data_IF_762637371904
#
_entry.id   IF_762637371904
#
_cell.length_a   1.000
_cell.length_b   1.000
_cell.length_c   1.000
_cell.angle_alpha   90.00
_cell.angle_beta   90.00
_cell.angle_gamma   90.00
#
_symmetry.space_group_name_H-M   'P 1'
#
loop_
_entity.id
_entity.type
_entity.pdbx_description
1 polymer ?
#
# COMPACT_ATOMS: atom_id res chain seq x y z
N UNK A 1 34.20 -7.21 -4.44
CA UNK A 1 34.79 -8.43 -4.25
C UNK A 1 33.93 -9.39 -3.24
N UNK A 2 33.62 -10.68 -4.03
CA UNK A 2 32.45 -11.59 -3.29
C UNK A 2 33.54 -12.37 -2.20
N UNK A 3 33.24 -12.78 -0.66
CA UNK A 3 34.09 -13.22 -0.23
C UNK A 3 33.08 -13.84 1.13
N UNK A 4 33.02 -15.16 1.30
CA UNK A 4 32.79 -16.05 2.99
C UNK A 4 32.37 -15.14 3.83
N UNK A 5 33.17 -14.74 4.67
CA UNK A 5 33.12 -13.70 5.62
C UNK A 5 32.31 -12.77 5.60
N UNK A 6 32.01 -11.84 4.70
CA UNK A 6 31.05 -11.00 4.20
C UNK A 6 29.47 -11.51 4.39
N UNK A 7 29.19 -12.57 3.44
CA UNK A 7 28.47 -13.40 3.36
C UNK A 7 27.98 -13.64 4.47
N UNK A 8 28.62 -14.61 5.85
CA UNK A 8 28.53 -15.02 6.98
C UNK A 8 27.58 -13.94 7.81
N UNK A 9 28.46 -12.66 8.01
CA UNK A 9 28.68 -11.45 8.33
C UNK A 9 27.06 -11.12 8.04
N UNK A 10 26.26 -11.22 6.83
CA UNK A 10 25.04 -10.62 6.02
C UNK A 10 24.14 -11.91 6.60
N UNK A 11 24.13 -12.66 6.66
CA UNK A 11 23.65 -13.56 7.25
C UNK A 11 23.04 -13.27 9.16
N UNK A 12 23.98 -13.49 9.65
CA UNK A 12 24.12 -13.31 11.30
C UNK A 12 23.39 -11.73 11.32
N UNK A 13 23.64 -11.09 10.58
CA UNK A 13 23.08 -9.71 10.83
C UNK A 13 21.63 -9.62 10.34
N UNK A 14 21.34 -10.48 9.01
CA UNK A 14 19.85 -10.43 8.45
C UNK A 14 19.00 -11.09 9.72
N UNK A 15 19.80 -12.13 9.97
CA UNK A 15 18.52 -13.01 11.08
C UNK A 15 18.56 -12.50 12.37
N UNK A 16 19.52 -11.91 13.01
CA UNK A 16 19.26 -11.18 14.50
C UNK A 16 18.19 -10.01 13.99
N UNK A 17 18.24 -8.95 12.77
CA UNK A 17 17.31 -7.94 12.32
C UNK A 17 16.29 -8.74 12.39
N UNK A 18 15.91 -9.54 11.82
CA UNK A 18 14.65 -10.59 12.15
C UNK A 18 14.24 -10.50 12.80
N UNK A 19 14.83 -11.63 14.47
CA UNK A 19 14.58 -11.59 15.34
C UNK A 19 13.89 -10.19 15.96
N UNK A 20 14.57 -8.98 15.68
CA UNK A 20 14.17 -7.63 16.62
C UNK A 20 13.10 -7.09 15.99
N UNK A 21 12.82 -7.59 14.71
CA UNK A 21 11.93 -6.98 14.01
C UNK A 21 10.18 -7.31 14.41
N UNK A 22 10.24 -8.62 15.01
CA UNK A 22 9.51 -9.37 15.03
C UNK A 22 8.79 -8.80 16.87
N UNK A 23 9.66 -8.30 17.47
CA UNK A 23 8.93 -7.67 18.45
C UNK A 23 8.64 -6.27 18.48
N UNK A 24 8.68 -5.31 17.14
CA UNK A 24 8.29 -4.30 16.88
C UNK A 24 7.11 -4.24 16.53
N UNK A 25 6.27 -3.28 16.97
CA UNK A 25 4.86 -3.38 17.24
C UNK A 25 4.80 -2.72 15.54
N UNK A 26 5.11 -1.91 14.43
CA UNK A 26 4.70 -1.31 13.57
C UNK A 26 5.58 -2.32 12.19
N UNK A 27 6.39 -3.39 12.51
CA UNK A 27 6.75 -4.25 11.88
C UNK A 27 5.62 -5.41 11.76
N UNK A 28 5.03 -5.96 13.08
CA UNK A 28 4.16 -6.68 13.14
C UNK A 28 2.52 -6.49 12.89
N UNK A 29 2.47 -5.01 12.87
CA UNK A 29 1.14 -4.43 11.94
C UNK A 29 1.05 -4.22 10.62
N UNK A 30 2.20 -4.29 9.78
CA UNK A 30 2.52 -3.65 8.48
C UNK A 30 2.29 -5.55 8.08
N UNK A 31 3.21 -6.64 8.68
CA UNK A 31 3.06 -7.94 8.31
C UNK A 31 1.98 -8.41 8.57
N UNK A 32 1.12 -7.70 9.32
CA UNK A 32 -0.33 -8.76 9.72
C UNK A 32 -1.10 -8.43 8.78
N UNK A 33 -1.25 -6.79 8.51
CA UNK A 33 -1.83 -6.22 6.91
C UNK A 33 -1.75 -6.64 5.99
N UNK A 34 -0.42 -6.96 5.89
CA UNK A 34 -0.40 -7.77 4.26
C UNK A 34 -0.82 -9.46 4.14
N UNK A 35 -0.99 -9.68 5.21
CA UNK A 35 -0.76 -11.20 5.76
C UNK A 35 -2.35 -11.09 5.49
N UNK A 36 -3.02 -10.71 6.15
CA UNK A 36 -4.90 -10.68 6.22
C UNK A 36 -5.34 -10.11 4.44
N UNK A 37 -4.35 -9.27 3.77
CA UNK A 37 -4.63 -8.97 2.07
C UNK A 37 -4.27 -9.68 1.38
N UNK A 38 -3.43 -10.80 1.27
CA UNK A 38 -2.81 -11.28 0.57
C UNK A 38 -2.39 -12.79 0.71
N UNK A 39 -2.60 -13.36 2.06
CA UNK A 39 -2.52 -14.51 2.37
C UNK A 39 -0.98 -15.28 2.08
N UNK A 40 -1.08 -16.07 1.75
CA UNK A 40 -0.04 -16.95 1.43
C UNK A 40 0.92 -15.78 0.06
N UNK A 41 0.59 -15.34 -0.28
CA UNK A 41 1.02 -14.53 -1.55
C UNK A 41 1.65 -13.38 -1.05
N UNK A 42 1.70 -12.93 0.42
CA UNK A 42 2.22 -11.93 1.44
C UNK A 42 3.98 -11.65 1.31
N UNK A 43 4.30 -10.40 1.24
CA UNK A 43 5.61 -10.22 0.63
C UNK A 43 6.89 -11.01 1.79
N UNK A 44 6.20 -10.79 3.10
CA UNK A 44 6.91 -11.47 4.29
C UNK A 44 7.03 -13.09 4.16
N UNK A 45 6.08 -13.48 3.36
CA UNK A 45 5.88 -15.36 3.22
C UNK A 45 6.72 -15.69 2.13
N UNK A 46 6.89 -15.31 0.95
CA UNK A 46 7.58 -15.37 0.34
C UNK A 46 8.94 -14.78 0.44
N UNK A 47 9.37 -14.53 1.11
CA UNK A 47 11.15 -14.06 1.51
C UNK A 47 11.58 -15.53 2.12
N UNK A 48 13.32 -15.59 1.92
CA UNK A 48 14.01 -16.67 2.10
C UNK A 48 13.63 -16.84 3.26
N UNK A 49 13.16 -18.16 3.72
CA UNK A 49 13.84 -18.42 5.30
C UNK A 49 15.26 -18.79 5.83
N UNK A 50 15.51 -18.08 7.42
CA UNK A 50 16.71 -18.39 7.81
C UNK A 50 17.59 -19.55 8.04
N UNK A 51 16.77 -20.90 7.37
CA UNK A 51 16.82 -22.19 7.16
C UNK A 51 17.90 -21.48 5.87
N UNK A 52 17.35 -20.96 4.42
CA UNK A 52 17.52 -21.18 2.84
C UNK A 52 18.91 -20.21 3.43
N UNK A 53 18.81 -18.62 3.95
CA UNK A 53 20.03 -18.03 4.08
C UNK A 53 21.25 -19.02 4.79
N UNK A 54 20.71 -19.62 6.25
CA UNK A 54 22.18 -20.06 6.28
C UNK A 54 23.09 -21.03 4.99
N UNK A 55 21.80 -21.57 4.34
CA UNK A 55 22.13 -23.02 3.31
C UNK A 55 22.85 -22.09 2.19
N UNK A 56 23.05 -20.51 1.98
CA UNK A 56 23.21 -19.92 0.90
C UNK A 56 24.28 -19.90 0.66
N UNK A 57 25.13 -20.59 -0.69
CA UNK A 57 26.43 -20.45 -0.80
C UNK A 57 26.70 -19.69 -1.69
N UNK A 58 28.11 -19.27 -1.81
CA UNK A 58 28.96 -17.89 -2.09
C UNK A 58 28.77 -17.85 -3.70
N UNK A 59 29.19 -19.14 -4.47
CA UNK A 59 29.10 -19.40 -5.54
C UNK A 59 27.97 -19.26 -6.26
N UNK A 60 26.40 -19.83 -6.00
CA UNK A 60 25.66 -19.46 -6.15
C UNK A 60 25.10 -18.04 -6.30
N UNK A 61 25.20 -17.35 -5.11
CA UNK A 61 24.62 -15.99 -4.91
C UNK A 61 25.84 -14.92 -6.23
N UNK A 62 26.79 -15.35 -6.44
CA UNK A 62 27.94 -14.90 -7.57
C UNK A 62 27.30 -14.84 -8.57
N UNK A 63 26.90 -16.51 -8.92
CA UNK A 63 25.79 -16.56 -10.23
C UNK A 63 25.02 -15.79 -10.68
N UNK A 64 24.32 -15.38 -9.18
CA UNK A 64 23.02 -14.95 -9.63
C UNK A 64 23.15 -13.50 -10.02
N UNK A 65 24.45 -12.71 -9.49
CA UNK A 65 24.30 -11.05 -9.48
C UNK A 65 25.09 -10.89 -10.68
N UNK A 66 26.44 -11.92 -11.55
CA UNK A 66 26.79 -11.84 -12.47
C UNK A 66 25.73 -12.31 -13.74
N UNK A 67 24.78 -13.00 -13.77
CA UNK A 67 23.15 -12.67 -14.48
C UNK A 67 22.61 -11.73 -14.42
N UNK A 68 22.46 -10.80 -13.88
CA UNK A 68 21.70 -9.78 -13.42
C UNK A 68 21.65 -8.56 -14.99
N UNK A 69 23.33 -8.32 -15.39
CA UNK A 69 23.26 -8.00 -16.52
C UNK A 69 22.18 -8.25 -17.46
N UNK A 70 22.85 -9.62 -17.90
CA UNK A 70 22.27 -10.11 -18.81
C UNK A 70 20.55 -10.68 -18.58
N UNK A 71 20.00 -10.29 -17.65
CA UNK A 71 18.29 -10.49 -17.89
C UNK A 71 17.34 -9.38 -18.18
N UNK A 72 16.62 -9.09 -18.87
CA UNK A 72 15.79 -8.03 -19.03
C UNK A 72 15.33 -7.38 -18.04
N UNK A 73 16.19 -6.06 -17.97
CA UNK A 73 15.99 -4.73 -17.12
C UNK A 73 15.80 -3.25 -17.89
N UNK A 74 15.36 -2.56 -17.01
CA UNK A 74 15.21 -1.15 -17.64
C UNK A 74 15.92 -0.65 -16.75
N UNK A 75 16.93 0.16 -17.78
CA UNK A 75 17.55 1.64 -17.39
C UNK A 75 17.25 2.71 -17.81
N UNK A 76 17.23 3.42 -16.25
CA UNK A 76 16.86 4.76 -17.15
C UNK A 76 18.24 6.28 -16.68
N UNK A 77 17.75 7.29 -17.62
CA UNK A 77 18.99 7.95 -17.23
C UNK A 77 18.23 9.55 -17.33
N UNK A 78 18.77 10.11 -16.63
CA UNK A 78 18.45 11.68 -16.33
C UNK A 78 20.01 12.39 -16.18
N UNK A 79 19.96 13.65 -17.10
CA UNK A 79 20.95 14.38 -17.67
C UNK A 79 21.20 15.20 -18.82
N UNK A 80 22.38 15.87 -19.37
CA UNK A 80 22.55 16.66 -20.11
C UNK A 80 22.99 15.98 -21.55
N UNK A 81 23.20 14.65 -21.56
CA UNK A 81 23.36 13.99 -22.72
C UNK A 81 22.21 13.72 -23.98
N UNK A 82 22.39 14.03 -25.05
CA UNK A 82 21.32 13.06 -25.83
C UNK A 82 21.40 11.10 -25.76
N UNK A 83 20.17 11.11 -26.20
CA UNK A 83 19.76 9.82 -26.09
C UNK A 83 20.88 9.01 -27.03
N UNK A 84 21.66 9.47 -27.92
CA UNK A 84 21.97 8.14 -28.89
C UNK A 84 23.81 8.29 -27.86
N UNK A 85 23.85 8.85 -27.51
CA UNK A 85 25.30 9.13 -26.33
C UNK A 85 25.18 8.50 -25.37
N UNK A 86 23.57 8.48 -24.85
CA UNK A 86 23.35 7.53 -23.51
C UNK A 86 23.46 6.29 -23.68
N UNK A 87 23.14 5.89 -25.09
CA UNK A 87 22.84 4.31 -25.07
C UNK A 87 23.77 3.66 -25.09
N UNK A 88 25.01 4.33 -25.76
CA UNK A 88 26.16 3.94 -25.97
C UNK A 88 27.20 3.43 -24.00
N UNK A 89 26.54 4.43 -23.30
CA UNK A 89 27.13 4.50 -22.07
C UNK A 89 26.38 3.89 -21.06
N UNK A 90 24.96 3.31 -21.04
CA UNK A 90 24.06 3.06 -19.95
C UNK A 90 23.43 1.22 -20.39
N UNK A 91 23.96 1.25 -21.43
CA UNK A 91 24.08 -0.65 -21.75
C UNK A 91 24.68 -1.18 -21.17
N UNK A 92 24.23 -2.43 -20.28
CA UNK A 92 24.76 -3.50 -19.79
C UNK A 92 24.06 -4.92 -19.87
N UNK A 93 25.03 -5.16 -20.34
CA UNK A 93 24.40 -7.10 -20.33
C UNK A 93 24.63 -7.43 -21.92
N UNK A 94 24.80 -8.05 -23.01
CA UNK A 94 24.25 -8.57 -24.34
C UNK A 94 23.03 -9.33 -24.41
N UNK A 95 23.14 -10.90 -23.69
CA UNK A 95 21.88 -11.21 -23.81
C UNK A 95 20.12 -11.09 -23.65
N UNK A 96 19.95 -10.55 -22.66
CA UNK A 96 18.67 -9.82 -21.78
C UNK A 96 17.48 -10.83 -22.13
N UNK A 97 17.68 -12.07 -21.09
CA UNK A 97 17.21 -13.08 -21.20
C UNK A 97 15.60 -12.33 -20.31
N UNK A 98 14.45 -12.92 -20.50
CA UNK A 98 13.49 -12.67 -20.87
C UNK A 98 12.92 -13.18 -19.30
N UNK A 99 12.42 -12.41 -18.68
CA UNK A 99 12.16 -12.47 -17.06
C UNK A 99 10.45 -13.13 -16.60
N UNK A 100 10.14 -13.62 -16.25
CA UNK A 100 8.64 -13.42 -15.64
C UNK A 100 7.77 -12.66 -15.12
N UNK A 101 6.87 -12.72 -16.42
CA UNK A 101 5.99 -11.07 -15.80
C UNK A 101 5.38 -11.01 -14.24
N UNK A 102 5.70 -9.59 -13.76
CA UNK A 102 5.42 -9.38 -12.36
C UNK A 102 3.92 -10.40 -11.82
N UNK A 103 3.58 -10.93 -11.03
CA UNK A 103 2.11 -11.55 -10.59
C UNK A 103 1.44 -10.29 -10.47
N UNK A 104 -0.09 -9.87 -10.83
CA UNK A 104 -1.17 -8.85 -10.52
C UNK A 104 -1.11 -8.67 -8.73
N UNK A 105 -1.20 -7.65 -8.20
CA UNK A 105 -1.72 -7.75 -6.91
C UNK A 105 -3.20 -7.84 -6.76
N UNK A 106 -3.48 -9.33 -6.23
CA UNK A 106 -4.84 -9.75 -5.86
C UNK A 106 -4.61 -9.78 -4.31
N UNK A 107 -5.83 -9.29 -3.73
CA UNK A 107 -6.56 -9.23 -2.57
C UNK A 107 -7.56 -10.49 -2.23
N UNK A 108 -7.02 -11.15 -0.84
CA UNK A 108 -7.76 -11.97 -0.57
C UNK A 108 -9.06 -12.50 -1.11
N UNK A 109 -10.40 -13.21 -1.02
CA UNK A 109 -11.37 -13.57 -0.98
C UNK A 109 -11.74 -13.86 -0.16
N UNK A 110 -12.93 -13.21 0.42
CA UNK A 110 -13.63 -13.66 1.92
C UNK A 110 -14.53 -13.58 1.68
N UNK A 111 -15.25 -14.68 2.46
CA UNK A 111 -17.11 -14.56 2.07
C UNK A 111 -17.66 -13.62 3.17
N UNK A 112 -17.29 -12.73 3.55
CA UNK A 112 -17.94 -11.52 4.65
C UNK A 112 -16.65 -10.88 5.29
N UNK A 113 -17.00 -9.86 6.00
CA UNK A 113 -15.93 -9.32 7.08
C UNK A 113 -15.04 -10.22 7.53
N UNK A 114 -13.91 -10.26 7.25
CA UNK A 114 -12.86 -10.38 8.56
C UNK A 114 -11.94 -9.79 8.97
N UNK A 115 -11.59 -10.36 10.31
CA UNK A 115 -10.71 -9.12 11.31
C UNK A 115 -9.62 -10.19 11.48
N UNK A 116 -8.37 -10.07 11.14
CA UNK A 116 -7.38 -10.76 11.68
C UNK A 116 -6.84 -10.08 12.31
N UNK A 117 -6.17 -10.79 13.82
CA UNK A 117 -6.19 -10.02 15.44
C UNK A 117 -4.86 -10.46 15.30
N UNK A 118 -4.21 -10.01 16.00
CA UNK A 118 -2.61 -10.12 17.11
C UNK A 118 -2.88 -9.75 18.16
N UNK A 119 -3.28 -10.43 19.51
CA UNK A 119 -2.81 -9.73 20.51
C UNK A 119 -1.45 -9.28 20.80
N UNK A 120 -1.45 -7.88 21.24
CA UNK A 120 -0.32 -7.07 21.72
C UNK A 120 -0.45 -6.53 22.92
N UNK A 121 0.03 -6.67 24.08
CA UNK A 121 0.06 -5.57 24.89
C UNK A 121 1.16 -4.04 24.57
N UNK A 122 0.16 -3.16 23.69
CA UNK A 122 0.43 -1.86 23.58
C UNK A 122 -0.71 -1.19 23.72
N UNK A 123 -0.63 0.22 24.40
CA UNK A 123 -1.37 1.34 24.76
C UNK A 123 -2.58 1.88 23.01
N UNK A 124 -1.99 1.70 22.44
CA UNK A 124 -2.96 1.90 20.80
C UNK A 124 -2.70 1.02 19.91
N UNK A 125 -4.30 0.60 19.56
CA UNK A 125 -4.36 -0.67 18.77
C UNK A 125 -4.54 -0.24 16.87
N UNK A 126 -3.26 -0.70 15.97
CA UNK A 126 -3.40 -0.54 15.03
C UNK A 126 -4.15 -1.33 14.13
N UNK A 127 -5.23 -0.89 13.47
CA UNK A 127 -6.05 -1.30 12.42
C UNK A 127 -5.62 -0.21 10.92
N UNK A 128 -6.15 -1.56 10.01
CA UNK A 128 -5.87 -1.57 8.88
C UNK A 128 -7.03 -2.30 7.74
N UNK A 129 -7.63 -1.73 7.16
CA UNK A 129 -8.73 -2.39 6.32
C UNK A 129 -8.73 -1.32 5.01
N UNK A 130 -9.39 -2.98 4.05
CA UNK A 130 -9.35 -2.37 2.78
C UNK A 130 -10.88 -3.50 2.41
N UNK A 131 -11.23 -2.92 1.62
CA UNK A 131 -12.49 -3.04 0.93
C UNK A 131 -12.31 -3.06 -0.65
N UNK A 132 -11.92 -4.17 -0.65
CA UNK A 132 -11.23 -4.68 -2.28
C UNK A 132 -11.99 -4.60 -3.37
N UNK A 133 -11.37 -4.07 -4.67
CA UNK A 133 -12.79 -4.21 -5.82
C UNK A 133 -11.44 -4.63 -7.10
N UNK A 134 -11.81 -5.03 -7.60
CA UNK A 134 -11.34 -5.33 -9.08
C UNK A 134 -10.64 -4.23 -9.26
N UNK A 135 -9.75 -4.42 -10.65
CA UNK A 135 -8.96 -3.45 -11.45
C UNK A 135 -9.98 -2.28 -11.47
N UNK A 136 -9.33 -1.18 -11.86
CA UNK A 136 -9.91 -0.07 -12.52
C UNK A 136 -9.45 0.57 -13.66
N UNK A 137 -10.00 1.13 -14.49
CA UNK A 137 -9.83 1.24 -15.64
C UNK A 137 -9.32 3.02 -15.31
N UNK A 138 -7.92 3.17 -16.69
CA UNK A 138 -7.35 4.43 -16.25
C UNK A 138 -7.64 5.16 -16.39
N UNK A 139 -9.33 5.61 -17.20
CA UNK A 139 -9.91 6.61 -16.94
C UNK A 139 -10.66 7.23 -16.08
N UNK A 140 -11.22 5.93 -15.21
CA UNK A 140 -11.67 6.17 -13.91
C UNK A 140 -10.22 6.52 -12.60
N UNK A 141 -9.27 6.56 -12.82
CA UNK A 141 -8.68 7.02 -11.90
C UNK A 141 -8.69 8.45 -11.42
N UNK A 142 -8.59 9.61 -12.17
CA UNK A 142 -9.13 10.67 -11.55
C UNK A 142 -10.21 10.79 -10.77
N UNK A 143 -11.39 10.42 -10.62
CA UNK A 143 -12.38 9.61 -9.57
C UNK A 143 -11.40 9.48 -8.57
N UNK A 144 -10.76 8.53 -8.49
CA UNK A 144 -10.06 7.71 -7.26
C UNK A 144 -8.99 9.16 -6.77
N UNK A 145 -8.45 9.55 -7.64
CA UNK A 145 -7.69 11.03 -7.20
C UNK A 145 -8.68 11.74 -6.42
N UNK A 146 -9.83 11.84 -6.70
CA UNK A 146 -10.62 13.58 -6.38
C UNK A 146 -11.08 12.92 -4.87
N UNK A 147 -11.37 11.31 -4.89
CA UNK A 147 -11.60 10.62 -3.89
C UNK A 147 -10.64 10.73 -2.57
N UNK A 148 -9.38 10.37 -2.78
CA UNK A 148 -8.71 10.93 -1.91
C UNK A 148 -8.21 11.73 -1.72
N UNK A 149 -8.67 13.24 -2.86
CA UNK A 149 -8.22 14.74 -1.67
C UNK A 149 -9.35 14.79 -0.71
N UNK A 150 -10.79 14.23 -1.12
CA UNK A 150 -11.77 14.64 -0.12
C UNK A 150 -11.93 13.61 0.74
N UNK A 151 -11.63 12.42 0.96
CA UNK A 151 -11.78 11.45 1.69
C UNK A 151 -10.32 11.77 2.86
N UNK A 152 -9.07 11.77 2.05
CA UNK A 152 -7.40 11.63 2.89
C UNK A 152 -6.71 12.97 2.64
N UNK A 153 -7.65 13.77 2.55
CA UNK A 153 -6.40 15.05 1.83
C UNK A 153 -6.09 15.75 3.04
N UNK A 154 -5.76 15.02 4.18
CA UNK A 154 -4.82 14.96 5.38
C UNK A 154 -5.56 15.87 6.30
N UNK A 155 -5.18 16.71 7.27
CA UNK A 155 -6.13 17.47 7.99
C UNK A 155 -7.59 17.88 7.50
N UNK A 156 -8.09 18.32 6.51
CA UNK A 156 -9.09 19.09 5.70
C UNK A 156 -9.71 17.65 5.03
N UNK A 157 -9.33 16.44 5.60
CA UNK A 157 -9.98 14.92 4.79
C UNK A 157 -11.13 14.77 5.64
N UNK A 158 -12.02 13.75 5.04
CA UNK A 158 -13.38 13.37 5.85
C UNK A 158 -12.83 12.79 7.27
N UNK A 159 -11.75 11.66 7.02
CA UNK A 159 -11.46 10.81 8.30
C UNK A 159 -10.77 11.56 9.32
N UNK A 160 -10.26 12.39 8.96
CA UNK A 160 -9.26 13.21 9.61
C UNK A 160 -10.02 13.93 10.32
N UNK A 161 -11.33 14.83 9.80
CA UNK A 161 -12.22 15.53 10.72
C UNK A 161 -12.73 14.84 11.88
N UNK A 162 -13.72 13.54 11.23
CA UNK A 162 -14.81 12.76 11.56
C UNK A 162 -14.37 11.95 13.03
N UNK A 163 -12.78 11.67 12.71
CA UNK A 163 -12.83 10.80 13.70
C UNK A 163 -11.67 11.40 14.59
N UNK A 164 -10.48 12.12 14.68
CA UNK A 164 -9.59 12.88 15.37
C UNK A 164 -10.57 14.43 15.99
N UNK A 165 -11.10 15.24 14.70
CA UNK A 165 -11.42 16.86 15.23
C UNK A 165 -12.70 16.41 16.04
N UNK A 166 -13.97 16.04 15.54
CA UNK A 166 -15.23 15.83 16.12
C UNK A 166 -14.94 15.18 17.16
N UNK A 167 -14.83 13.61 17.22
CA UNK A 167 -14.85 12.23 18.49
C UNK A 167 -13.75 12.29 19.04
N UNK A 168 -12.36 12.69 18.86
CA UNK A 168 -11.47 12.46 19.23
C UNK A 168 -11.17 10.69 19.66
N UNK A 169 -11.43 10.39 18.46
CA UNK A 169 -11.54 8.62 19.03
C UNK A 169 -10.08 8.17 17.91
N UNK A 170 -9.21 8.82 17.69
CA UNK A 170 -7.77 8.54 16.75
C UNK A 170 -7.29 9.42 17.24
N UNK A 171 -5.95 9.21 17.15
CA UNK A 171 -4.81 9.90 16.76
C UNK A 171 -4.21 10.61 15.72
N UNK A 172 -4.23 8.95 15.18
CA UNK A 172 -3.83 8.93 13.44
C UNK A 172 -4.84 8.25 12.21
N UNK A 173 -5.70 8.72 11.71
CA UNK A 173 -6.83 8.27 11.09
C UNK A 173 -6.09 8.86 9.16
N UNK A 174 -6.19 7.94 8.79
CA UNK A 174 -6.55 8.25 7.14
C UNK A 174 -7.31 7.15 6.30
N UNK A 175 -7.84 7.54 5.28
CA UNK A 175 -8.19 6.55 4.23
C UNK A 175 -8.21 6.85 2.57
N UNK A 176 -8.35 6.19 2.09
CA UNK A 176 -8.27 6.36 0.51
C UNK A 176 -8.82 5.06 -0.33
N UNK A 177 -8.52 5.71 -1.59
CA UNK A 177 -8.85 4.76 -2.59
C UNK A 177 -7.19 4.51 -3.29
N UNK A 178 -6.72 2.83 -3.36
CA UNK A 178 -6.05 2.60 -3.79
C UNK A 178 -5.86 2.03 -5.29
N UNK A 179 -5.18 2.66 -6.57
CA UNK A 179 -5.78 2.46 -7.45
C UNK A 179 -4.99 1.45 -8.37
N UNK A 180 -4.12 0.23 -7.48
CA UNK A 180 -2.59 -0.32 -7.96
C UNK A 180 -1.90 0.43 -9.00
N UNK A 181 -0.85 -0.42 -9.18
CA UNK A 181 0.56 0.11 -9.61
C UNK A 181 0.87 -0.65 -10.76
N UNK A 182 -0.56 -1.23 -11.38
CA UNK A 182 -0.28 -1.50 -12.75
C UNK A 182 -1.64 -2.24 -13.33
N UNK A 183 -1.82 -2.01 -14.54
CA UNK A 183 -3.27 -1.96 -14.67
C UNK A 183 -4.60 -3.33 -14.53
N UNK A 184 -3.67 -4.38 -14.22
CA UNK A 184 -4.06 -5.53 -13.63
C UNK A 184 -4.10 -5.53 -12.39
N UNK A 185 -3.81 -5.02 -11.19
CA UNK A 185 -3.75 -4.63 -9.69
C UNK A 185 -4.85 -4.66 -9.54
N UNK A 186 -5.94 -5.81 -8.35
CA UNK A 186 -6.71 -4.90 -7.88
C UNK A 186 -6.55 -4.15 -7.08
N UNK A 187 -7.75 -3.26 -6.81
CA UNK A 187 -8.00 -1.28 -6.45
C UNK A 187 -8.66 -1.95 -5.38
N UNK A 188 -9.37 -0.61 -4.91
CA UNK A 188 -10.18 -0.87 -3.17
C UNK A 188 -9.64 0.68 -2.62
N UNK A 189 -10.91 0.35 -1.33
CA UNK A 189 -10.41 1.52 -0.42
C UNK A 189 -10.01 1.47 0.86
N UNK A 190 -9.15 1.97 1.16
CA UNK A 190 -8.02 1.46 2.23
C UNK A 190 -8.59 2.20 3.29
N UNK A 191 -7.88 2.05 4.75
CA UNK A 191 -8.15 2.97 5.52
C UNK A 191 -7.39 2.39 6.65
N UNK A 192 -6.81 3.53 7.58
CA UNK A 192 -5.70 3.22 8.89
C UNK A 192 -5.94 4.07 9.97
N UNK A 193 -6.11 3.04 11.05
CA UNK A 193 -6.61 4.03 12.40
C UNK A 193 -5.49 3.68 13.31
N UNK A 194 -5.12 4.45 13.92
CA UNK A 194 -4.28 4.58 15.53
C UNK A 194 -4.91 5.06 16.61
N UNK A 195 -5.24 4.15 17.47
CA UNK A 195 -6.51 4.41 18.66
C UNK A 195 -6.27 3.93 19.68
N UNK A 196 -6.47 4.28 20.76
CA UNK A 196 -6.36 3.88 22.28
C UNK A 196 -7.08 2.32 21.77
N UNK A 197 -6.89 1.14 22.93
CA UNK A 197 -7.19 0.07 22.39
C UNK A 197 -8.80 -0.25 22.78
N UNK A 198 -8.99 0.55 24.14
CA UNK A 198 -10.47 0.72 24.67
C UNK A 198 -11.57 1.63 23.47
N UNK A 199 -11.32 2.46 22.87
CA UNK A 199 -11.95 3.07 21.53
C UNK A 199 -11.72 2.28 20.13
N UNK A 200 -11.01 1.09 20.12
CA UNK A 200 -10.94 0.19 18.21
C UNK A 200 -12.50 -0.19 17.91
N UNK A 201 -13.63 -0.42 18.53
CA UNK A 201 -14.73 -0.23 18.26
C UNK A 201 -15.05 0.86 17.50
N UNK A 202 -15.42 1.94 18.15
CA UNK A 202 -16.14 3.24 17.83
C UNK A 202 -15.27 3.08 16.71
N UNK A 203 -14.31 3.71 16.32
CA UNK A 203 -13.29 4.15 15.56
C UNK A 203 -13.28 3.53 14.70
N UNK A 204 -13.51 2.07 14.46
CA UNK A 204 -12.96 1.15 13.34
C UNK A 204 -14.75 1.14 12.85
N UNK A 205 -15.82 1.06 13.64
CA UNK A 205 -17.42 1.40 12.96
C UNK A 205 -17.66 2.63 12.46
N UNK A 206 -17.17 3.42 12.83
CA UNK A 206 -17.28 5.06 12.08
C UNK A 206 -16.50 4.86 10.67
N UNK A 207 -15.12 4.49 11.10
CA UNK A 207 -14.49 4.19 9.90
C UNK A 207 -14.91 4.08 8.57
N UNK A 208 -15.51 2.48 9.05
CA UNK A 208 -16.21 1.72 7.89
C UNK A 208 -17.70 2.20 7.18
N UNK A 209 -18.50 2.96 8.48
CA UNK A 209 -19.06 4.00 8.05
C UNK A 209 -19.16 4.68 6.85
N UNK A 210 -18.40 5.70 7.17
CA UNK A 210 -17.97 6.64 6.99
C UNK A 210 -17.40 6.39 5.18
N UNK A 211 -16.82 5.03 5.18
CA UNK A 211 -16.21 4.80 3.88
C UNK A 211 -17.76 3.97 2.72
N UNK A 212 -18.38 3.20 3.94
CA UNK A 212 -19.78 2.94 2.80
C UNK A 212 -20.70 3.65 2.72
N UNK A 213 -20.76 5.18 3.15
CA UNK A 213 -21.61 6.04 3.42
C UNK A 213 -21.04 7.37 3.07
N UNK A 214 -20.27 7.66 2.37
CA UNK A 214 -19.85 9.08 1.98
C UNK A 214 -20.79 10.30 2.15
N UNK A 215 -20.45 10.99 3.24
CA UNK A 215 -21.39 11.77 3.52
C UNK A 215 -21.14 13.50 2.72
N UNK A 216 -21.77 13.92 1.44
CA UNK A 216 -21.56 14.57 0.91
C UNK A 216 -21.57 15.96 1.37
N UNK A 217 -20.33 16.99 1.13
CA UNK A 217 -20.40 18.15 1.71
C UNK A 217 -19.83 19.22 0.54
N UNK A 218 -20.44 20.18 -0.21
CA UNK A 218 -20.33 20.59 -1.48
C UNK A 218 -18.80 21.67 -0.91
N UNK A 219 -18.91 21.82 -0.09
CA UNK A 219 -17.61 22.98 0.71
C UNK A 219 -16.35 22.15 0.88
N UNK A 220 -16.56 20.79 1.14
CA UNK A 220 -15.11 20.16 1.28
C UNK A 220 -14.84 19.73 -0.47
N UNK A 221 -15.89 19.31 -0.81
CA UNK A 221 -15.65 19.22 -2.20
C UNK A 221 -14.77 20.02 -3.08
N UNK A 222 -14.72 21.25 -2.98
CA UNK A 222 -14.70 22.57 -3.33
C UNK A 222 -13.38 23.03 -3.19
N UNK A 223 -12.87 22.69 -1.83
CA UNK A 223 -11.68 22.99 -1.04
C UNK A 223 -10.89 21.53 -1.52
N UNK A 224 -11.25 20.24 -1.73
CA UNK A 224 -10.43 19.41 -2.40
C UNK A 224 -10.11 19.60 -3.24
N UNK A 225 -11.16 19.82 -4.24
CA UNK A 225 -10.58 20.16 -6.10
C UNK A 225 -9.68 21.45 -6.02
N UNK A 226 -9.78 22.60 -5.08
CA UNK A 226 -9.05 23.74 -5.09
C UNK A 226 -7.45 23.17 -4.46
N UNK A 227 -7.19 22.84 -3.53
CA UNK A 227 -6.38 21.68 -3.05
C UNK A 227 -5.38 20.62 -4.51
N UNK A 228 -6.17 19.91 -4.60
CA UNK A 228 -5.64 19.33 -6.00
C UNK A 228 -5.04 20.37 -7.48
N UNK A 229 -5.89 21.14 -7.43
CA UNK A 229 -5.42 22.41 -8.29
C UNK A 229 -4.05 23.14 -8.06
N UNK A 230 -4.07 23.15 -6.58
CA UNK A 230 -2.84 23.80 -6.45
C UNK A 230 -1.71 22.87 -6.59
N UNK A 231 -1.55 22.03 -6.11
CA UNK A 231 -0.38 20.67 -6.38
C UNK A 231 -0.41 20.43 -7.57
N UNK A 232 -1.20 20.59 -8.53
CA UNK A 232 -0.65 20.09 -9.88
C UNK A 232 0.33 21.36 -10.12
N UNK A 233 -0.26 22.59 -10.24
CA UNK A 233 0.67 24.22 -10.32
C UNK A 233 1.99 23.99 -9.87
N UNK A 234 1.88 23.87 -8.32
CA UNK A 234 3.14 23.79 -7.67
C UNK A 234 4.06 22.47 -8.22
N UNK A 235 3.45 21.70 -8.31
CA UNK A 235 4.32 20.18 -8.45
C UNK A 235 5.18 20.45 -9.72
N UNK A 236 6.05 20.34 -9.15
CA UNK A 236 7.33 20.40 -10.43
C UNK A 236 8.29 18.89 -9.97
N UNK A 237 8.40 17.96 -11.21
CA UNK A 237 8.92 16.69 -11.30
C UNK A 237 10.15 17.00 -11.00
N UNK A 238 11.19 16.85 -9.99
CA UNK A 238 12.28 16.78 -8.83
C UNK A 238 12.90 16.00 -10.27
N UNK A 239 13.98 17.09 -11.38
CA UNK A 239 15.20 15.86 -11.95
C UNK A 239 15.41 14.76 -11.15
N UNK A 240 16.14 14.31 -10.06
CA UNK A 240 16.15 12.98 -10.23
C UNK A 240 14.96 12.02 -9.69
N UNK A 241 13.84 12.19 -9.41
CA UNK A 241 12.87 11.63 -9.63
C UNK A 241 12.15 11.55 -11.14
N UNK A 242 12.20 11.99 -11.98
CA UNK A 242 11.91 12.01 -13.49
C UNK A 242 11.72 10.68 -13.82
N UNK A 243 12.87 9.79 -13.80
CA UNK A 243 13.05 8.51 -13.90
C UNK A 243 12.29 7.52 -13.51
N UNK A 244 11.90 7.72 -12.22
CA UNK A 244 10.60 6.94 -11.46
C UNK A 244 9.39 7.47 -11.56
N UNK A 245 9.14 8.55 -12.21
CA UNK A 245 7.55 8.67 -12.57
C UNK A 245 7.51 8.18 -14.13
N UNK A 246 8.36 8.35 -15.13
CA UNK A 246 7.94 7.61 -16.20
C UNK A 246 7.88 6.09 -16.36
N UNK A 247 8.92 5.65 -15.09
CA UNK A 247 9.01 3.92 -15.19
C UNK A 247 6.94 3.72 -14.09
N UNK A 248 7.17 4.74 -13.47
CA UNK A 248 5.45 4.28 -12.71
C UNK A 248 4.28 4.63 -14.25
N UNK A 249 4.50 5.67 -15.08
CA UNK A 249 3.45 5.64 -16.14
C UNK A 249 3.67 4.35 -17.09
N UNK A 250 4.78 3.74 -17.23
CA UNK A 250 5.14 2.64 -17.92
C UNK A 250 4.24 1.44 -17.47
N UNK A 251 5.05 1.34 -16.43
CA UNK A 251 3.89 0.35 -15.50
C UNK A 251 2.60 0.26 -15.05
N UNK A 252 2.09 1.13 -16.03
CA UNK A 252 0.49 1.33 -16.19
C UNK A 252 0.19 1.33 -17.73
N UNK A 253 1.15 1.16 -18.39
CA UNK A 253 0.80 1.39 -19.54
C UNK A 253 0.76 2.28 -20.33
N UNK A 254 1.36 3.19 -19.53
CA UNK A 254 1.27 5.07 -20.21
C UNK A 254 2.45 5.67 -21.01
N UNK A 255 2.76 5.88 -22.41
CA UNK A 255 3.30 6.49 -23.12
C UNK A 255 3.72 7.96 -23.19
N UNK A 256 2.79 8.51 -22.01
CA UNK A 256 3.02 9.95 -21.78
C UNK A 256 2.76 10.53 -20.74
N UNK A 257 2.76 11.56 -20.17
CA UNK A 257 2.46 12.33 -18.68
C UNK A 257 1.08 12.04 -18.48
N UNK A 258 0.37 10.99 -17.55
CA UNK A 258 -0.76 11.24 -17.36
C UNK A 258 -1.27 12.41 -16.39
N UNK A 259 -0.50 13.34 -15.89
CA UNK A 259 -1.16 14.17 -15.16
C UNK A 259 -1.68 15.48 -15.67
N UNK A 260 -1.62 15.70 -17.26
CA UNK A 260 -2.60 16.75 -17.33
C UNK A 260 -3.82 16.14 -17.88
N UNK A 261 -3.96 15.41 -18.51
CA UNK A 261 -5.39 14.43 -18.40
C UNK A 261 -6.10 14.12 -16.66
N UNK A 262 -5.62 13.85 -15.54
CA UNK A 262 -5.97 13.73 -14.73
C UNK A 262 -6.70 15.22 -14.17
N UNK A 263 -5.15 16.41 -14.20
CA UNK A 263 -6.08 17.87 -13.79
C UNK A 263 -7.10 18.05 -14.65
N UNK A 264 -6.88 18.17 -16.17
CA UNK A 264 -8.56 18.14 -16.46
C UNK A 264 -9.88 17.38 -16.20
N UNK A 265 -9.77 16.46 -15.94
CA UNK A 265 -10.41 15.38 -15.61
C UNK A 265 -11.26 16.01 -14.41
N UNK A 266 -10.34 16.02 -13.40
CA UNK A 266 -10.91 16.47 -12.27
C UNK A 266 -11.46 17.52 -11.96
N UNK A 267 -10.92 18.36 -12.63
CA UNK A 267 -11.84 19.56 -12.77
C UNK A 267 -13.19 19.73 -13.46
N UNK A 268 -13.39 18.78 -13.81
CA UNK A 268 -14.83 18.40 -14.70
C UNK A 268 -15.61 17.18 -14.16
N UNK A 269 -15.15 16.92 -13.00
CA UNK A 269 -15.83 15.94 -12.06
C UNK A 269 -16.65 16.95 -11.05
N UNK A 270 -18.24 16.28 -11.14
CA UNK A 270 -18.64 17.25 -10.38
C UNK A 270 -19.55 16.05 -8.60
N UNK A 271 -19.90 16.79 -7.85
CA UNK A 271 -20.38 15.65 -6.62
C UNK A 271 -20.91 14.20 -7.09
N UNK A 272 -22.01 14.14 -8.12
CA UNK A 272 -22.61 13.11 -8.45
C UNK A 272 -21.53 12.45 -9.14
N UNK A 273 -20.59 12.54 -9.18
CA UNK A 273 -19.28 11.27 -10.49
C UNK A 273 -18.55 10.62 -8.91
N UNK A 274 -18.77 11.63 -7.90
CA UNK A 274 -17.85 11.12 -6.61
C UNK A 274 -18.84 10.16 -5.83
N UNK A 275 -19.67 10.95 -5.44
CA UNK A 275 -21.17 9.75 -4.86
C UNK A 275 -20.80 8.27 -5.91
N UNK A 276 -21.26 8.64 -7.13
CA UNK A 276 -21.41 7.25 -8.14
C UNK A 276 -20.28 6.49 -7.83
N UNK A 277 -18.72 7.09 -7.54
CA UNK A 277 -17.38 6.34 -7.54
C UNK A 277 -17.07 5.68 -5.90
N UNK A 278 -17.99 6.57 -4.99
CA UNK A 278 -18.14 6.09 -3.13
C UNK A 278 -18.87 4.80 -2.86
N UNK A 279 -20.21 5.11 -4.06
CA UNK A 279 -21.39 4.45 -3.60
C UNK A 279 -20.82 3.13 -4.45
N UNK A 280 -19.83 2.68 -4.75
CA UNK A 280 -19.05 1.11 -5.07
C UNK A 280 -18.70 0.55 -3.88
N UNK A 281 -18.58 1.11 -2.88
CA UNK A 281 -17.98 0.50 -1.82
C UNK A 281 -19.08 0.75 -0.69
N UNK A 282 -20.14 0.84 -0.87
CA UNK A 282 -21.23 0.67 0.15
C UNK A 282 -21.68 -0.75 0.71
N UNK A 283 -21.57 -1.41 -0.38
CA UNK A 283 -21.29 -3.20 0.50
C UNK A 283 -19.99 -3.84 -0.31
N UNK A 284 -20.05 -5.02 0.45
CA UNK A 284 -19.25 -6.00 0.15
C UNK A 284 -18.34 -6.24 1.66
N UNK A 285 -17.02 -7.23 1.62
CA UNK A 285 -16.57 -8.15 2.76
C UNK A 285 -15.32 -6.74 2.81
N UNK A 286 -14.88 -6.23 4.00
CA UNK A 286 -14.49 -5.37 4.43
C UNK A 286 -13.28 -7.01 4.96
N UNK A 287 -11.88 -6.41 4.36
CA UNK A 287 -10.58 -7.28 4.78
C UNK A 287 -9.74 -6.55 6.21
N UNK A 288 -10.10 -6.71 7.04
CA UNK A 288 -9.12 -5.91 8.91
C UNK A 288 -8.23 -6.96 9.05
N UNK A 289 -6.98 -6.03 9.37
CA UNK A 289 -6.14 -6.35 10.11
C UNK A 289 -6.02 -5.32 11.59
N UNK A 290 -5.88 -6.16 12.67
CA UNK A 290 -5.92 -5.52 13.83
C UNK A 290 -4.80 -6.07 15.01
N UNK A 291 -4.21 -4.84 15.29
CA UNK A 291 -2.81 -5.51 16.57
C UNK A 291 -3.45 -4.46 17.48
N UNK A 292 -3.71 -4.92 18.89
CA UNK A 292 -4.01 -4.33 20.26
C UNK A 292 -4.03 -5.15 21.20
N UNK A 293 -4.26 -4.43 22.38
CA UNK A 293 -4.09 -4.95 23.65
C UNK A 293 -6.14 -5.61 23.51
N UNK A 294 -6.04 -7.19 23.79
CA UNK A 294 -7.01 -7.66 23.72
C UNK A 294 -7.80 -7.44 25.40
N UNK A 295 -7.48 -7.37 26.03
CA UNK A 295 -7.78 -6.89 27.55
C UNK A 295 -8.50 -5.56 27.52
N UNK A 296 -8.35 -4.48 26.12
CA UNK A 296 -9.14 -3.47 26.48
C UNK A 296 -10.13 -3.27 25.18
N UNK A 297 -9.95 -4.18 24.47
CA UNK A 297 -10.97 -3.99 23.52
C UNK A 297 -12.31 -5.42 23.83
N UNK A 298 -13.41 -4.25 23.45
CA UNK A 298 -14.75 -5.16 23.19
C UNK A 298 -14.72 -6.17 22.46
N UNK A 299 -14.49 -7.54 22.67
CA UNK A 299 -14.22 -8.72 21.69
C UNK A 299 -15.48 -9.23 20.82
N UNK A 300 -16.17 -9.23 21.78
CA UNK A 300 -18.00 -9.26 21.59
C UNK A 300 -18.92 -8.53 20.70
N UNK A 301 -17.83 -7.06 20.41
CA UNK A 301 -18.36 -6.07 19.57
C UNK A 301 -17.38 -6.26 18.23
N UNK A 302 -16.16 -6.43 18.34
CA UNK A 302 -15.51 -6.86 17.62
C UNK A 302 -16.04 -7.96 16.38
N UNK A 303 -16.54 -9.08 17.86
CA UNK A 303 -17.23 -9.82 16.30
C UNK A 303 -18.47 -9.61 15.70
N UNK A 304 -18.92 -8.81 16.37
CA UNK A 304 -20.50 -8.40 15.60
C UNK A 304 -19.90 -7.83 13.88
N UNK A 305 -18.78 -6.58 14.00
CA UNK A 305 -18.29 -6.68 12.98
C UNK A 305 -18.14 -7.16 11.43
N UNK A 306 -17.31 -8.40 12.24
CA UNK A 306 -16.94 -9.16 11.24
C UNK A 306 -15.79 -10.22 11.96
N UNK A 307 -15.86 -12.01 11.32
CA UNK A 307 -15.58 -13.10 11.93
C UNK A 307 -13.84 -12.75 12.29
N UNK A 308 -13.93 -13.20 13.45
CA UNK A 308 -12.51 -12.49 14.12
C UNK A 308 -11.50 -13.85 13.69
N UNK A 309 -10.42 -14.26 13.15
CA UNK A 309 -9.05 -14.82 12.80
C UNK A 309 -7.89 -14.66 13.92
N UNK A 310 -7.53 -14.95 14.83
CA UNK A 310 -6.33 -14.84 15.56
C UNK A 310 -5.30 -15.12 15.03
N UNK A 311 -4.11 -14.78 14.74
CA UNK A 311 -3.07 -14.91 14.20
C UNK A 311 -1.83 -14.76 14.87
N UNK A 312 -0.75 -15.53 14.79
CA UNK A 312 0.74 -15.32 16.33
C UNK A 312 1.82 -14.77 14.63
N UNK A 313 2.32 -14.08 15.17
CA UNK A 313 3.30 -12.91 14.75
C UNK A 313 4.18 -14.08 13.69
N UNK A 314 4.57 -15.05 14.34
CA UNK A 314 5.35 -16.17 13.41
C UNK A 314 4.73 -17.13 11.96
N UNK A 315 3.25 -16.55 11.95
CA UNK A 315 2.14 -16.78 11.02
C UNK A 315 2.63 -16.09 9.77
N UNK A 316 2.91 -14.28 10.13
CA UNK A 316 3.07 -13.93 9.64
C UNK A 316 4.25 -13.63 8.04
N UNK A 317 5.61 -13.94 8.52
CA UNK A 317 6.59 -14.04 7.95
C UNK A 317 7.36 -15.55 7.93
N UNK A 318 8.61 -15.75 7.27
CA UNK A 318 8.90 -17.14 6.49
C UNK A 318 10.12 -17.24 7.40
N UNK A 319 10.30 -17.07 8.25
CA UNK A 319 11.86 -17.29 8.75
C UNK A 319 11.44 -16.93 10.20
#
# INVERSE_FOLDING_TARGET
KLDQDTLDKLVENTISQRRDRLQEPRFVSQALSSYALRGKDSPYLLAPSNRQLRSAKLSKLAKVLAALPNTRHRTTYFGPRDGAAVTKIVAIGKRHRKVRPRKPVVYRKTRGTEIFFVPKDVAQSQIILMLPKPPIPFEERPKAELYNGYVGGGMGGLIFQELREARGLAYSAFAGHRAGRRPKDQSGVFGYIGTQSDKTIDALTTMLDLLRHLPMQPDRLAKAKQAIDRRYRASRVDPRAVANWVLAWDDLGRDKDPRPFYWETIGKLDQAALESFAAQFSSGPAIISLMGDESRIDMAALGKIGTIRRVKPEQLVSW
#
